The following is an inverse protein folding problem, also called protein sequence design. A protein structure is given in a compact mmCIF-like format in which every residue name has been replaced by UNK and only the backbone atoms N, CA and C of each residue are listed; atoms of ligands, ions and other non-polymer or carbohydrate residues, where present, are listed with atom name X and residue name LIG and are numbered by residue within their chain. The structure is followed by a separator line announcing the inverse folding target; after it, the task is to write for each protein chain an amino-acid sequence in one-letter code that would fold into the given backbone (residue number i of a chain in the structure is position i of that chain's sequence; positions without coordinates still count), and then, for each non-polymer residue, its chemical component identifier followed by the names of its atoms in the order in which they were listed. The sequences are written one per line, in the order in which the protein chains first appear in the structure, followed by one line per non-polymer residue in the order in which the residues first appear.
data_IF_622872785540
#
_entry.id   IF_622872785540
#
_cell.length_a   1.000
_cell.length_b   1.000
_cell.length_c   1.000
_cell.angle_alpha   90.00
_cell.angle_beta   90.00
_cell.angle_gamma   90.00
#
_symmetry.space_group_name_H-M   'P 1'
#
loop_
_entity.id
_entity.type
_entity.pdbx_description
1 polymer ?
#
# COMPACT_ATOMS: atom_id res chain seq x y z
N UNK A 1 -16.10 -16.49 3.58
CA UNK A 1 -14.44 -17.03 2.70
C UNK A 1 -13.40 -15.45 2.62
N UNK A 2 -14.48 -14.18 2.09
CA UNK A 2 -13.56 -13.08 2.56
C UNK A 2 -12.18 -13.21 3.70
N UNK A 3 -12.68 -13.28 4.87
CA UNK A 3 -12.08 -13.37 6.07
C UNK A 3 -10.65 -14.35 5.95
N UNK A 4 -10.83 -15.47 5.34
CA UNK A 4 -9.66 -16.63 5.33
C UNK A 4 -8.60 -16.22 4.20
N UNK A 5 -9.21 -15.12 3.28
CA UNK A 5 -7.85 -15.13 2.46
C UNK A 5 -7.55 -13.89 2.91
N UNK A 6 -7.95 -12.55 3.65
CA UNK A 6 -7.58 -11.57 3.99
C UNK A 6 -6.36 -11.42 5.68
N UNK A 7 -6.72 -12.91 6.16
CA UNK A 7 -6.14 -13.44 7.31
C UNK A 7 -4.77 -13.92 6.28
N UNK A 8 -4.58 -14.87 5.41
CA UNK A 8 -3.71 -15.51 4.65
C UNK A 8 -2.85 -14.02 4.09
N UNK A 9 -3.63 -13.40 3.17
CA UNK A 9 -2.53 -11.96 3.21
C UNK A 9 -2.14 -11.31 4.24
N UNK A 10 -3.00 -10.99 5.34
CA UNK A 10 -2.26 -9.98 6.41
C UNK A 10 -0.95 -11.28 6.76
N UNK A 11 -0.75 -12.33 7.11
CA UNK A 11 0.17 -12.94 7.36
C UNK A 11 1.30 -12.96 6.26
N UNK A 12 1.27 -13.11 5.38
CA UNK A 12 2.09 -12.95 4.13
C UNK A 12 2.38 -11.80 4.36
N UNK A 13 2.30 -10.84 4.28
CA UNK A 13 2.61 -9.12 4.03
C UNK A 13 3.71 -8.90 5.47
N UNK A 14 2.94 -9.30 6.60
CA UNK A 14 3.73 -9.40 7.61
C UNK A 14 5.33 -10.13 7.54
N UNK A 15 5.23 -11.33 6.92
CA UNK A 15 6.35 -11.92 6.80
C UNK A 15 7.41 -11.22 5.58
N UNK A 16 6.46 -11.09 4.81
CA UNK A 16 7.41 -9.94 3.73
C UNK A 16 7.76 -8.51 4.47
N UNK A 17 6.61 -7.72 5.30
CA UNK A 17 7.68 -7.16 6.25
C UNK A 17 8.73 -7.00 7.41
N UNK A 18 8.78 -8.06 7.89
CA UNK A 18 9.95 -8.54 8.62
C UNK A 18 10.66 -9.43 7.30
N UNK A 19 11.04 -9.72 6.73
CA UNK A 19 12.27 -9.80 5.64
C UNK A 19 12.59 -8.80 5.07
N UNK A 20 11.66 -7.46 4.77
CA UNK A 20 12.32 -6.22 3.86
C UNK A 20 12.66 -5.49 5.02
N UNK A 21 12.42 -5.45 6.12
CA UNK A 21 13.08 -4.74 7.70
C UNK A 21 14.48 -5.62 7.67
N UNK A 22 14.82 -6.79 7.81
CA UNK A 22 16.02 -7.22 7.81
C UNK A 22 16.82 -6.35 6.51
N UNK A 23 16.66 -6.40 5.31
CA UNK A 23 17.02 -6.26 4.01
C UNK A 23 17.21 -4.95 4.48
N UNK A 24 16.43 -3.90 4.77
CA UNK A 24 16.78 -2.40 4.90
C UNK A 24 17.31 -2.15 6.00
N UNK A 25 17.61 -2.68 7.01
CA UNK A 25 18.83 -2.77 8.17
C UNK A 25 20.20 -3.41 7.77
N UNK A 26 20.19 -3.97 7.12
CA UNK A 26 21.26 -4.59 6.16
C UNK A 26 21.79 -3.53 4.76
N UNK A 27 21.15 -3.26 4.31
CA UNK A 27 21.69 -1.66 3.46
C UNK A 27 21.35 -0.64 3.89
N UNK A 28 20.36 -0.24 4.54
CA UNK A 28 20.48 1.46 5.00
C UNK A 28 20.05 2.01 3.32
N UNK A 29 19.22 1.30 2.91
CA UNK A 29 18.77 1.77 1.65
C UNK A 29 17.16 2.89 2.10
N UNK A 30 17.19 3.90 2.02
CA UNK A 30 16.33 4.27 1.92
C UNK A 30 15.01 4.43 0.51
N UNK A 31 15.38 3.24 -0.48
CA UNK A 31 14.42 3.34 -1.18
C UNK A 31 13.80 2.39 -1.16
N UNK A 32 14.28 0.97 -0.72
CA UNK A 32 14.14 -0.60 0.72
C UNK A 32 13.20 0.65 1.31
N UNK A 33 12.99 1.49 2.42
CA UNK A 33 12.07 1.86 3.24
C UNK A 33 10.94 2.45 2.59
N UNK A 34 10.90 3.36 1.12
CA UNK A 34 10.00 3.95 0.22
C UNK A 34 8.97 2.18 0.11
N UNK A 35 9.37 0.99 -0.34
CA UNK A 35 8.50 -0.17 -0.30
C UNK A 35 7.92 -0.78 0.94
N UNK A 36 8.70 -0.65 1.59
CA UNK A 36 8.25 -1.25 2.92
C UNK A 36 6.71 0.21 3.60
N UNK A 37 7.03 0.92 3.13
CA UNK A 37 5.44 1.73 3.61
C UNK A 37 4.25 1.59 2.98
N UNK A 38 4.20 0.68 1.64
CA UNK A 38 3.19 0.12 1.35
C UNK A 38 2.39 -1.42 1.70
N UNK A 39 3.94 -2.23 2.24
CA UNK A 39 3.70 -3.26 2.87
C UNK A 39 2.66 -2.76 4.38
N UNK A 40 3.42 -2.02 4.92
CA UNK A 40 2.80 -1.88 6.01
C UNK A 40 1.05 -1.59 6.02
N UNK A 41 0.85 -0.74 4.63
CA UNK A 41 -0.62 -0.19 4.29
C UNK A 41 -1.72 -1.40 3.92
N UNK A 42 -0.98 -2.57 3.14
CA UNK A 42 -1.28 -3.86 3.16
C UNK A 42 -1.63 -4.56 4.14
N UNK A 43 -0.72 -4.77 5.35
CA UNK A 43 -1.00 -5.41 6.73
C UNK A 43 -1.95 -4.91 7.24
N UNK A 44 -2.08 -3.65 7.36
CA UNK A 44 -3.24 -2.98 8.38
C UNK A 44 -4.64 -2.90 7.42
N UNK A 45 -4.76 -2.89 6.23
CA UNK A 45 -6.19 -2.88 5.61
C UNK A 45 -6.33 -4.37 5.58
N UNK A 46 -5.42 -5.50 5.58
CA UNK A 46 -6.04 -6.87 4.93
C UNK A 46 -6.51 -7.50 6.75
N UNK A 47 -5.71 -6.93 8.08
CA UNK A 47 -6.06 -7.15 9.14
C UNK A 47 -7.25 -6.70 9.78
N UNK A 48 -7.30 -5.48 9.67
CA UNK A 48 -8.69 -4.26 9.74
C UNK A 48 -10.08 -5.39 9.00
N UNK A 49 -10.01 -5.99 7.92
CA UNK A 49 -11.06 -6.49 7.42
C UNK A 49 -10.94 -7.88 8.24
N UNK A 50 -9.87 -8.83 8.25
CA UNK A 50 -9.63 -9.93 9.14
C UNK A 50 -10.95 -9.48 10.43
N UNK A 51 -10.19 -8.72 11.55
CA UNK A 51 -11.06 -8.18 12.09
C UNK A 51 -12.26 -7.94 12.40
N UNK A 52 -12.64 -7.08 11.49
CA UNK A 52 -14.41 -7.37 11.09
C UNK A 52 -15.07 -8.40 10.95
N UNK A 53 -14.62 -9.53 10.63
CA UNK A 53 -15.52 -10.85 11.12
C UNK A 53 -15.72 -10.97 12.50
N UNK A 54 -15.03 -10.41 13.75
CA UNK A 54 -15.32 -10.77 15.10
C UNK A 54 -16.51 -10.19 15.40
N UNK A 55 -16.95 -10.98 16.47
CA UNK A 55 -18.65 -9.66 16.94
C UNK A 55 -18.29 -9.28 17.36
N UNK A 56 -19.10 -7.43 17.91
CA UNK A 56 -18.56 -6.37 18.95
C UNK A 56 -17.76 -5.76 18.26
N UNK A 57 -17.49 -5.35 17.00
CA UNK A 57 -16.21 -4.02 17.28
C UNK A 57 -16.62 -2.75 17.05
N UNK A 58 -17.97 -2.79 17.36
CA UNK A 58 -18.84 -1.07 16.89
C UNK A 58 -18.09 -0.19 16.20
N UNK A 59 -17.68 0.56 17.22
CA UNK A 59 -16.85 1.84 17.05
C UNK A 59 -15.56 1.55 17.02
N UNK A 60 -14.78 0.94 17.32
CA UNK A 60 -13.21 1.09 16.84
C UNK A 60 -12.91 0.52 15.59
N UNK A 61 -13.94 -0.80 15.34
CA UNK A 61 -13.81 -1.42 13.71
C UNK A 61 -14.29 -0.01 12.62
N UNK A 62 -14.89 0.63 13.16
CA UNK A 62 -15.38 2.18 12.46
C UNK A 62 -14.12 3.19 11.99
N UNK A 63 -13.68 3.23 13.32
CA UNK A 63 -12.60 4.30 13.36
C UNK A 63 -10.71 3.33 12.29
N UNK A 64 -11.02 1.94 12.94
CA UNK A 64 -10.39 1.58 12.36
C UNK A 64 -10.53 1.21 10.43
N UNK A 65 -11.69 1.58 9.77
CA UNK A 65 -11.75 1.35 8.68
C UNK A 65 -11.98 2.45 7.94
N UNK A 66 -12.16 4.04 8.69
CA UNK A 66 -11.85 5.11 8.24
C UNK A 66 -9.95 4.84 8.14
N UNK A 67 -9.43 4.75 9.14
CA UNK A 67 -7.80 4.73 8.86
C UNK A 67 -7.37 3.61 7.41
N UNK A 68 -8.15 2.46 7.10
CA UNK A 68 -8.08 1.73 6.19
C UNK A 68 -8.56 2.39 4.49
N UNK A 69 -9.69 3.36 4.74
CA UNK A 69 -10.06 4.15 3.44
C UNK A 69 -8.73 5.27 3.28
N UNK A 70 -8.32 5.83 3.95
CA UNK A 70 -7.24 6.46 4.08
C UNK A 70 -6.07 6.27 3.75
N UNK A 71 -5.46 5.46 4.33
CA UNK A 71 -4.31 4.81 4.19
C UNK A 71 -4.75 3.99 2.44
N UNK A 72 -5.81 3.70 2.36
CA UNK A 72 -5.90 2.63 0.48
C UNK A 72 -5.89 3.62 -0.62
N UNK A 73 -7.08 5.35 -0.10
CA UNK A 73 -6.27 6.40 -0.98
C UNK A 73 -5.31 6.66 -1.21
N UNK A 74 -3.94 6.80 0.03
CA UNK A 74 -2.77 7.31 -0.60
C UNK A 74 -2.17 6.64 -1.02
N UNK A 75 -1.80 5.38 -0.63
CA UNK A 75 -0.36 4.18 -0.51
C UNK A 75 -0.84 3.31 -1.35
N UNK A 76 -2.01 3.14 -2.05
CA UNK A 76 -2.47 2.25 -3.25
C UNK A 76 -2.07 2.97 -4.61
N UNK A 77 -2.45 3.94 -4.85
CA UNK A 77 -1.69 4.90 -5.63
C UNK A 77 -0.46 4.94 -5.85
N UNK A 78 0.30 5.25 -4.88
CA UNK A 78 1.80 5.22 -4.26
C UNK A 78 2.69 3.89 -5.75
N UNK A 79 1.97 2.72 -5.43
CA UNK A 79 2.13 1.87 -5.94
C UNK A 79 2.72 1.82 -7.37
N UNK A 80 1.66 2.42 -8.27
CA UNK A 80 2.11 3.15 -9.67
C UNK A 80 3.35 3.59 -9.72
N UNK A 81 4.15 4.53 -8.70
CA UNK A 81 5.07 5.24 -9.09
C UNK A 81 6.43 4.31 -8.90
N UNK A 82 6.29 3.50 -7.69
CA UNK A 82 7.04 2.40 -7.25
C UNK A 82 7.06 1.38 -8.61
N UNK A 83 6.18 0.70 -9.18
CA UNK A 83 6.21 0.39 -10.16
C UNK A 83 7.18 0.94 -11.40
N UNK A 84 7.05 2.15 -11.71
CA UNK A 84 7.22 3.14 -12.37
C UNK A 84 9.33 3.65 -12.68
N UNK A 85 9.64 3.35 -10.92
CA UNK A 85 10.88 3.40 -10.82
C UNK A 85 11.52 1.81 -10.88
N UNK A 86 10.62 0.75 -10.54
CA UNK A 86 11.08 -0.63 -10.74
C UNK A 86 11.40 -1.30 -12.23
N UNK A 87 10.41 -0.48 -12.97
CA UNK A 87 10.63 -0.57 -14.41
C UNK A 87 12.03 -0.09 -15.08
N UNK A 88 12.38 1.49 -14.54
CA UNK A 88 12.97 2.45 -14.87
C UNK A 88 14.57 1.19 -14.72
N UNK A 89 14.66 0.86 -13.48
CA UNK A 89 15.53 -0.35 -13.15
C UNK A 89 16.28 -1.48 -13.84
N UNK A 90 14.69 -2.39 -14.25
CA UNK A 90 14.67 -3.37 -15.24
C UNK A 90 15.21 -3.04 -16.64
N UNK A 91 15.75 -1.51 -17.14
CA UNK A 91 16.04 -1.01 -18.22
C UNK A 91 15.14 -1.03 -19.26
N UNK A 92 13.61 -0.91 -18.77
CA UNK A 92 12.25 -0.85 -19.87
C UNK A 92 12.44 0.59 -20.29
N UNK A 93 13.09 0.65 -21.39
CA UNK A 93 13.41 1.54 -22.31
C UNK A 93 12.21 3.00 -22.30
N UNK A 94 10.69 2.71 -21.77
CA UNK A 94 9.69 3.72 -22.14
C UNK A 94 9.68 4.45 -20.75
N UNK A 95 10.02 3.88 -19.34
CA UNK A 95 10.14 3.98 -18.21
C UNK A 95 11.06 5.07 -17.66
N UNK A 96 12.14 5.45 -18.57
CA UNK A 96 13.22 6.26 -18.23
C UNK A 96 12.62 8.02 -18.37
N UNK A 97 11.80 7.72 -19.73
CA UNK A 97 11.19 9.09 -20.08
C UNK A 97 10.59 10.00 -18.74
N UNK A 98 11.13 11.07 -18.82
CA UNK A 98 10.58 12.10 -17.69
C UNK A 98 9.11 12.36 -18.34
N UNK A 99 8.55 12.43 -19.47
CA UNK A 99 6.99 12.46 -19.56
C UNK A 99 6.42 11.45 -19.34
N UNK A 100 6.64 10.17 -19.49
CA UNK A 100 6.01 8.72 -19.16
C UNK A 100 5.87 9.31 -17.00
N UNK A 101 7.45 10.16 -16.81
CA UNK A 101 7.51 10.23 -14.80
C UNK A 101 6.02 11.08 -14.77
N UNK A 102 5.91 12.23 -15.37
CA UNK A 102 5.05 13.15 -15.09
C UNK A 102 3.70 12.47 -15.37
N UNK A 103 3.32 12.11 -16.30
CA UNK A 103 2.03 11.71 -16.63
C UNK A 103 1.85 10.24 -15.49
N UNK A 104 2.73 9.42 -14.91
CA UNK A 104 2.23 8.39 -13.84
C UNK A 104 2.16 9.32 -12.60
N UNK A 105 2.95 10.50 -12.74
CA UNK A 105 2.91 10.83 -11.04
C UNK A 105 1.32 11.99 -11.45
N UNK A 106 1.38 12.60 -12.48
CA UNK A 106 -0.36 13.30 -12.45
C UNK A 106 -1.46 12.01 -12.41
N UNK A 107 -1.76 11.36 -12.94
CA UNK A 107 -2.49 10.00 -12.66
C UNK A 107 -2.29 9.61 -11.21
N UNK A 108 -1.47 9.42 -10.44
CA UNK A 108 -1.16 8.61 -9.46
C UNK A 108 -1.85 9.81 -8.26
N UNK A 109 -1.67 11.08 -8.72
CA UNK A 109 -2.01 11.96 -7.65
C UNK A 109 -3.71 12.63 -8.21
N UNK A 110 -4.33 12.21 -8.89
CA UNK A 110 -5.30 12.37 -9.72
C UNK A 110 -6.07 11.01 -8.96
N UNK A 111 -5.80 10.00 -9.03
CA UNK A 111 -6.31 8.87 -8.26
C UNK A 111 -6.32 8.96 -6.66
N UNK A 112 -5.45 9.96 -5.91
CA UNK A 112 -5.23 9.75 -4.48
C UNK A 112 -6.27 10.42 -4.26
N UNK A 113 -6.62 11.90 -5.48
CA UNK A 113 -7.53 13.39 -4.76
C UNK A 113 -8.94 12.02 -4.64
N UNK A 114 -9.18 11.77 -5.91
CA UNK A 114 -10.18 10.81 -6.26
C UNK A 114 -10.65 10.00 -5.04
N UNK A 115 -9.40 8.67 -4.34
CA UNK A 115 -10.05 8.22 -3.62
C UNK A 115 -9.97 9.04 -2.04
N UNK A 116 -9.28 10.40 -1.43
CA UNK A 116 -10.22 11.01 -0.40
C UNK A 116 -11.49 11.66 -0.86
N UNK A 117 -11.73 12.00 -2.42
CA UNK A 117 -13.54 12.49 -2.38
C UNK A 117 -14.40 11.23 -2.51
N UNK A 118 -13.79 10.52 -2.13
CA UNK A 118 -14.90 9.25 -2.52
C UNK A 118 -14.69 8.59 -0.57
N UNK A 119 -14.41 9.21 0.38
CA UNK A 119 -14.21 8.63 1.72
C UNK A 119 -15.49 8.64 2.54
N UNK A 120 -16.39 7.52 3.08
CA UNK A 120 -16.99 7.55 3.51
C UNK A 120 -16.83 8.85 5.16
N UNK A 121 -17.97 9.18 5.21
CA UNK A 121 -18.01 10.40 6.44
C UNK A 121 -18.72 9.66 7.67
#
# INVERSE_FOLDING_TARGET
MATLIYTIFTIAHILLLIWGLRLWRQSGSIRLFLVLLPIIGLVYDNAVIALGSLPGPGELLQSLNVGRFLLHAIITPMLIMAALDMARRAGVGWASNQIVFALFGVFTVILILFGLSEMPR
#
